data_IF_608575340442
#
_entry.id   IF_608575340442
#
_cell.length_a   1.000
_cell.length_b   1.000
_cell.length_c   1.000
_cell.angle_alpha   90.00
_cell.angle_beta   90.00
_cell.angle_gamma   90.00
#
_symmetry.space_group_name_H-M   'P 1'
#
loop_
_entity.id
_entity.type
_entity.pdbx_description
1 polymer ?
#
# COMPACT_ATOMS: atom_id res chain seq x y z
N UNK A 1 -2.86 1.82 27.55
CA UNK A 1 -4.08 1.94 26.81
C UNK A 1 -3.61 1.61 24.87
N UNK A 2 -2.88 2.84 24.98
CA UNK A 2 -3.09 2.86 23.41
C UNK A 2 -2.27 1.35 22.75
N UNK A 3 -1.47 0.81 23.24
CA UNK A 3 -0.76 -0.37 22.29
C UNK A 3 -2.00 -1.41 22.51
N UNK A 4 -2.54 -1.41 23.27
CA UNK A 4 -3.49 -2.43 22.88
C UNK A 4 -4.70 -1.90 22.11
N UNK A 5 -4.99 -0.78 21.95
CA UNK A 5 -5.82 -0.72 20.79
C UNK A 5 -5.90 -0.65 19.48
N UNK A 6 -4.10 -0.51 19.86
CA UNK A 6 -3.04 -0.17 18.48
C UNK A 6 -3.60 -1.64 17.81
N UNK A 7 -3.00 -2.76 18.80
CA UNK A 7 -2.97 -3.94 18.66
C UNK A 7 -4.45 -4.88 17.75
N UNK A 8 -5.37 -3.99 17.98
CA UNK A 8 -6.56 -4.43 17.58
C UNK A 8 -6.25 -4.17 16.40
N UNK A 9 -6.44 -2.87 16.50
CA UNK A 9 -6.65 -2.17 14.92
C UNK A 9 -5.76 -2.71 13.47
N UNK A 10 -4.45 -2.92 14.21
CA UNK A 10 -3.42 -3.98 13.32
C UNK A 10 -4.12 -5.17 12.72
N UNK A 11 -4.58 -6.23 14.24
CA UNK A 11 -5.19 -7.15 13.77
C UNK A 11 -6.44 -6.99 12.97
N UNK A 12 -7.26 -6.15 13.12
CA UNK A 12 -8.43 -5.88 12.21
C UNK A 12 -8.23 -5.68 10.80
N UNK A 13 -7.32 -4.44 10.46
CA UNK A 13 -6.47 -4.23 9.52
C UNK A 13 -6.93 -5.19 8.54
N UNK A 14 -6.48 -5.98 8.30
CA UNK A 14 -6.77 -7.34 7.23
C UNK A 14 -8.38 -7.92 7.13
N UNK A 15 -8.65 -7.79 8.29
CA UNK A 15 -10.09 -9.49 8.45
C UNK A 15 -11.15 -7.54 7.97
N UNK A 16 -11.49 -7.39 7.07
CA UNK A 16 -12.36 -6.80 6.61
C UNK A 16 -13.54 -6.89 5.19
N UNK A 17 -14.19 -8.31 5.96
CA UNK A 17 -15.11 -8.60 5.87
C UNK A 17 -16.55 -8.60 6.65
N UNK A 18 -16.82 -7.25 6.39
CA UNK A 18 -18.33 -7.08 7.43
C UNK A 18 -18.97 -7.59 5.97
N UNK A 19 -20.13 -8.77 6.93
CA UNK A 19 -21.06 -8.93 5.67
C UNK A 19 -22.28 -7.35 5.64
N UNK A 20 -22.64 -6.94 4.55
CA UNK A 20 -23.38 -6.13 4.19
C UNK A 20 -24.38 -5.77 5.16
N UNK A 21 -24.80 -5.43 5.92
CA UNK A 21 -25.75 -5.23 6.83
C UNK A 21 -26.06 -4.15 6.28
N UNK A 22 -27.09 -3.48 6.38
CA UNK A 22 -28.00 -2.12 6.13
C UNK A 22 -27.37 -0.95 6.36
N UNK A 23 -27.23 -0.80 7.63
CA UNK A 23 -26.45 -0.08 8.75
C UNK A 23 -25.09 0.56 7.99
N UNK A 24 -24.35 -0.39 7.43
CA UNK A 24 -23.24 0.47 7.12
C UNK A 24 -23.34 0.04 5.81
N UNK A 25 -23.97 0.40 4.75
CA UNK A 25 -24.42 0.63 3.78
C UNK A 25 -24.70 2.49 3.65
N UNK A 26 -25.52 2.66 4.85
CA UNK A 26 -26.10 3.65 5.39
C UNK A 26 -25.29 4.88 5.34
N UNK A 27 -24.45 4.08 6.35
CA UNK A 27 -22.69 5.53 6.69
C UNK A 27 -22.26 5.64 5.36
N UNK A 28 -21.94 4.36 4.21
CA UNK A 28 -21.27 4.53 3.17
C UNK A 28 -21.91 6.04 1.98
N UNK A 29 -23.37 6.10 2.07
CA UNK A 29 -24.25 6.36 1.43
C UNK A 29 -23.61 8.15 2.37
N UNK A 30 -23.99 8.13 2.80
CA UNK A 30 -23.73 9.64 4.12
C UNK A 30 -22.61 9.88 3.84
N UNK A 31 -21.17 9.49 3.39
CA UNK A 31 -19.64 9.85 3.57
C UNK A 31 -19.24 9.81 1.70
N UNK A 32 -19.95 8.81 1.02
CA UNK A 32 -19.16 8.96 -0.30
C UNK A 32 -20.47 9.59 -1.55
N UNK A 33 -21.91 9.35 -1.16
CA UNK A 33 -22.94 9.87 -2.05
C UNK A 33 -22.99 8.74 -2.36
N UNK A 34 -22.65 7.43 -2.78
CA UNK A 34 -22.87 6.47 -3.15
C UNK A 34 -22.45 5.47 -2.24
N UNK A 35 -23.07 4.41 -3.09
CA UNK A 35 -22.99 3.01 -2.32
C UNK A 35 -22.27 1.94 -2.84
N UNK A 36 -20.99 1.27 -2.25
CA UNK A 36 -20.42 0.51 -3.23
C UNK A 36 -19.58 -0.68 -2.30
N UNK A 37 -20.12 -1.93 -2.75
CA UNK A 37 -19.68 -2.89 -1.48
C UNK A 37 -18.48 -3.61 -1.74
N UNK A 38 -17.45 -2.31 -2.44
CA UNK A 38 -15.84 -2.62 -2.83
C UNK A 38 -15.42 -3.02 -1.43
N UNK A 39 -14.39 -3.60 -1.77
CA UNK A 39 -13.25 -3.73 0.03
C UNK A 39 -12.84 -2.88 -0.15
N UNK A 40 -12.21 -2.13 -0.72
CA UNK A 40 -11.49 -0.81 -0.97
C UNK A 40 -11.91 0.24 -0.17
N UNK A 41 -13.64 0.07 -0.11
CA UNK A 41 -13.67 1.50 0.31
C UNK A 41 -14.32 0.99 2.27
N UNK A 42 -14.28 0.07 2.44
CA UNK A 42 -14.77 -0.76 3.59
C UNK A 42 -13.27 -0.47 4.42
N UNK A 43 -11.95 -0.71 3.47
CA UNK A 43 -10.43 -1.00 4.39
C UNK A 43 -10.38 0.84 4.48
N UNK A 44 -10.60 1.66 3.29
CA UNK A 44 -10.61 3.29 3.63
C UNK A 44 -11.26 3.73 5.17
N UNK A 45 -12.55 3.27 5.37
CA UNK A 45 -13.73 3.56 6.03
C UNK A 45 -12.93 3.15 7.71
N UNK A 46 -12.37 2.09 7.86
CA UNK A 46 -11.75 1.02 8.76
C UNK A 46 -10.57 2.30 9.23
N UNK A 47 -10.09 2.54 8.02
CA UNK A 47 -8.41 2.78 8.47
C UNK A 47 -8.70 4.68 8.94
N UNK A 48 -9.99 5.07 8.19
CA UNK A 48 -10.02 6.23 9.00
C UNK A 48 -10.55 6.74 10.56
N UNK A 49 -12.00 5.49 10.55
CA UNK A 49 -12.39 5.67 12.03
C UNK A 49 -11.83 5.36 12.98
N UNK A 50 -10.67 4.06 12.80
CA UNK A 50 -9.59 3.84 13.48
C UNK A 50 -8.26 4.06 13.76
N UNK A 51 -8.17 5.28 13.02
CA UNK A 51 -6.84 6.32 13.26
C UNK A 51 -7.79 7.47 14.39
N UNK A 52 -9.20 7.67 13.65
CA UNK A 52 -9.73 8.58 14.87
C UNK A 52 -10.05 8.46 16.25
N UNK A 53 -10.48 7.08 16.18
CA UNK A 53 -10.38 6.23 17.42
C UNK A 53 -9.28 6.08 18.16
N UNK A 54 -7.80 5.60 17.69
CA UNK A 54 -6.76 6.18 17.84
C UNK A 54 -6.49 7.31 18.54
N UNK A 55 -6.47 8.62 18.56
CA UNK A 55 -6.51 9.65 18.73
C UNK A 55 -7.18 10.20 19.91
N UNK A 56 -8.27 9.81 19.92
CA UNK A 56 -9.09 10.11 21.39
C UNK A 56 -8.89 8.95 22.19
N UNK A 57 -8.45 7.92 21.72
CA UNK A 57 -7.19 7.32 22.76
C UNK A 57 -5.81 7.79 23.57
N UNK A 58 -5.43 8.30 22.93
CA UNK A 58 -4.40 9.12 23.04
C UNK A 58 -4.03 10.28 23.65
N UNK A 59 -5.46 10.96 23.68
CA UNK A 59 -5.80 12.15 24.27
C UNK A 59 -5.61 11.58 25.69
N UNK A 60 -5.59 10.51 26.24
CA UNK A 60 -5.85 9.81 27.70
C UNK A 60 -4.53 9.34 28.29
N UNK A 61 -3.78 9.72 27.22
CA UNK A 61 -2.03 8.98 27.32
C UNK A 61 -1.48 10.11 27.74
N UNK A 62 0.05 9.87 28.06
CA UNK A 62 0.79 11.00 28.19
C UNK A 62 2.10 10.40 26.69
N UNK A 63 2.37 11.16 26.16
CA UNK A 63 3.25 11.02 25.14
C UNK A 63 4.26 10.75 25.72
N UNK A 64 4.93 9.31 25.08
CA UNK A 64 6.34 8.36 26.01
C UNK A 64 7.46 9.21 24.96
N UNK A 65 7.20 9.42 23.61
CA UNK A 65 8.82 10.08 22.58
C UNK A 65 8.82 11.29 22.33
N UNK A 66 9.42 12.10 22.35
CA UNK A 66 9.24 13.48 21.16
C UNK A 66 9.45 12.71 19.88
N UNK A 67 8.77 13.58 19.74
CA UNK A 67 8.59 13.61 17.75
C UNK A 67 9.61 14.89 17.10
N UNK A 68 10.52 13.86 16.41
CA UNK A 68 11.92 14.87 16.02
C UNK A 68 12.08 13.94 14.70
N UNK A 69 10.98 14.59 13.66
CA UNK A 69 11.39 12.98 12.43
C UNK A 69 11.34 14.10 11.31
N UNK A 70 12.36 15.18 11.19
CA UNK A 70 12.27 15.91 10.48
C UNK A 70 12.22 16.01 8.77
N UNK A 71 12.86 14.91 8.27
CA UNK A 71 12.16 14.26 7.17
C UNK A 71 10.35 13.41 6.89
N UNK A 72 10.37 13.46 7.70
CA UNK A 72 8.64 13.04 7.93
C UNK A 72 8.41 14.23 7.32
N UNK A 73 8.19 15.17 8.10
CA UNK A 73 7.87 16.92 7.95
C UNK A 73 8.01 17.16 6.74
N UNK A 74 8.99 17.08 6.10
CA UNK A 74 9.41 17.59 4.63
C UNK A 74 8.38 16.48 3.83
N UNK A 75 8.57 15.21 3.94
CA UNK A 75 7.83 14.53 2.89
C UNK A 75 6.16 15.04 3.02
N UNK A 76 5.55 14.75 4.59
CA UNK A 76 3.86 15.03 4.46
C UNK A 76 4.09 16.77 3.82
N UNK A 77 4.72 17.59 4.31
CA UNK A 77 4.24 19.14 3.52
C UNK A 77 4.54 18.41 2.19
N UNK A 78 5.50 17.95 1.50
CA UNK A 78 5.26 17.77 -0.22
C UNK A 78 3.61 17.10 -0.30
N UNK A 79 3.42 16.03 0.21
CA UNK A 79 2.47 15.00 -0.01
C UNK A 79 1.15 15.95 0.18
N UNK A 80 1.07 17.03 1.03
CA UNK A 80 0.09 17.76 1.00
C UNK A 80 0.07 18.88 0.12
N UNK A 81 0.63 19.82 -0.95
CA UNK A 81 1.08 20.62 -1.70
C UNK A 81 0.70 19.98 -2.84
N UNK A 82 1.34 18.40 -3.20
CA UNK A 82 0.69 17.68 -4.50
C UNK A 82 -0.54 17.44 -4.15
N UNK A 83 -0.83 17.40 -3.13
CA UNK A 83 -2.55 16.62 -3.41
C UNK A 83 -3.72 18.09 -3.36
N UNK A 84 -3.01 19.11 -3.15
CA UNK A 84 -3.62 20.60 -3.40
C UNK A 84 -3.54 20.92 -4.62
N UNK A 85 -2.65 20.81 -4.89
CA UNK A 85 -2.46 21.21 -6.40
C UNK A 85 -2.79 20.48 -7.13
N UNK A 86 -3.53 19.38 -7.14
CA UNK A 86 -4.04 18.88 -7.95
C UNK A 86 -5.91 18.53 -7.39
N UNK A 87 -6.54 18.92 -8.80
CA UNK A 87 -8.28 19.27 -8.42
C UNK A 87 -8.94 17.75 -8.22
N UNK A 88 -8.52 16.62 -9.27
CA UNK A 88 -9.04 15.05 -8.98
C UNK A 88 -8.71 14.91 -7.14
N UNK A 89 -7.80 14.89 -6.72
CA UNK A 89 -7.07 14.37 -5.47
C UNK A 89 -7.37 15.04 -4.38
N UNK A 90 -8.21 16.35 -3.73
CA UNK A 90 -8.80 17.03 -2.90
C UNK A 90 -9.60 16.05 -2.06
N UNK A 91 -10.35 15.19 -2.74
CA UNK A 91 -10.84 14.00 -1.97
C UNK A 91 -9.83 13.64 -1.04
N UNK A 92 -8.55 13.15 -1.11
CA UNK A 92 -7.82 11.96 -0.79
C UNK A 92 -6.71 12.80 0.23
N UNK A 93 -6.76 13.93 0.78
CA UNK A 93 -6.33 14.80 1.38
C UNK A 93 -6.68 14.69 3.04
N UNK A 94 -7.58 14.11 3.37
CA UNK A 94 -8.29 13.85 4.51
C UNK A 94 -7.40 12.73 5.00
N UNK A 95 -7.41 11.62 4.18
CA UNK A 95 -6.82 10.52 4.15
C UNK A 95 -5.19 10.56 4.96
N UNK A 96 -4.77 11.33 3.53
CA UNK A 96 -3.38 11.53 4.30
C UNK A 96 -2.78 12.37 5.22
N UNK A 97 -3.63 13.43 5.98
CA UNK A 97 -3.49 13.83 6.64
C UNK A 97 -3.83 13.16 8.11
N UNK A 98 -4.78 12.05 7.63
CA UNK A 98 -5.00 10.53 8.73
C UNK A 98 -3.92 9.71 8.78
N UNK A 99 -3.30 9.91 7.94
CA UNK A 99 -1.79 8.82 7.54
C UNK A 99 -0.91 9.52 8.40
N UNK A 100 -0.70 10.65 7.94
CA UNK A 100 0.75 11.20 9.12
C UNK A 100 0.11 11.11 10.35
N UNK A 101 -1.35 11.51 11.14
CA UNK A 101 -1.77 11.80 12.21
C UNK A 101 -1.30 9.92 12.80
N UNK A 102 -1.74 9.00 12.08
CA UNK A 102 -1.46 7.42 12.46
C UNK A 102 -0.36 7.76 12.83
N UNK A 103 1.07 7.59 11.89
CA UNK A 103 2.24 7.99 12.31
C UNK A 103 2.31 8.46 13.50
N UNK A 104 2.51 9.74 13.53
CA UNK A 104 2.89 10.42 14.97
C UNK A 104 2.28 9.53 15.75
N UNK A 105 1.08 9.47 16.08
CA UNK A 105 0.13 8.72 17.19
C UNK A 105 1.69 7.16 17.46
N UNK A 106 1.82 6.27 16.49
CA UNK A 106 2.43 5.17 16.86
C UNK A 106 3.61 5.58 17.03
N UNK A 107 4.30 6.39 16.52
CA UNK A 107 5.82 6.73 17.27
C UNK A 107 5.97 7.46 18.44
N UNK A 108 5.02 8.10 18.43
CA UNK A 108 5.01 9.10 20.01
C UNK A 108 4.33 8.23 21.37
N UNK A 109 3.22 8.06 21.58
CA UNK A 109 2.74 7.15 22.01
C UNK A 109 2.91 5.62 22.24
N UNK A 110 3.50 4.68 21.14
CA UNK A 110 3.62 3.10 21.70
C UNK A 110 4.37 2.86 22.23
N UNK A 111 4.52 2.18 23.41
CA UNK A 111 5.28 1.67 24.73
C UNK A 111 5.95 0.66 24.30
N UNK A 112 5.64 -0.53 23.79
CA UNK A 112 6.38 -1.55 23.99
C UNK A 112 6.51 -1.95 21.77
N UNK A 113 7.40 -1.08 21.12
CA UNK A 113 7.55 -1.52 19.66
C UNK A 113 7.61 -2.87 19.68
N UNK A 114 8.05 -3.47 20.05
CA UNK A 114 8.57 -5.25 20.10
C UNK A 114 6.57 -6.11 20.30
N UNK A 115 6.46 -5.51 21.61
CA UNK A 115 5.03 -6.01 21.32
C UNK A 115 3.91 -5.91 20.72
N UNK A 116 4.34 -4.88 19.53
CA UNK A 116 2.95 -4.27 18.60
C UNK A 116 3.74 -4.91 17.17
N UNK A 117 5.17 -5.39 17.27
CA UNK A 117 5.79 -5.90 15.96
C UNK A 117 5.09 -7.52 15.94
N UNK A 118 4.71 -8.03 16.96
CA UNK A 118 4.34 -9.54 16.80
C UNK A 118 2.92 -9.58 16.40
N UNK A 119 2.16 -8.39 16.19
CA UNK A 119 0.60 -8.34 15.88
C UNK A 119 1.17 -8.80 14.47
N UNK A 120 2.04 -8.06 13.33
CA UNK A 120 2.40 -7.90 12.08
C UNK A 120 2.46 -9.76 12.00
N UNK A 121 3.47 -10.10 12.55
CA UNK A 121 4.02 -11.79 12.57
C UNK A 121 2.45 -12.74 12.29
N UNK A 122 1.45 -12.18 13.38
CA UNK A 122 0.42 -12.87 13.67
C UNK A 122 -0.66 -12.47 11.96
N UNK A 123 -0.86 -11.62 11.83
CA UNK A 123 -1.34 -11.38 10.50
C UNK A 123 -0.75 -11.93 9.65
N UNK A 124 0.19 -11.64 9.24
CA UNK A 124 1.22 -12.63 8.21
C UNK A 124 1.05 -14.32 8.34
N UNK A 125 1.32 -14.44 9.32
CA UNK A 125 0.87 -16.20 9.41
C UNK A 125 -0.97 -16.72 9.34
N UNK A 126 -1.67 -15.87 9.45
CA UNK A 126 -2.91 -16.17 9.40
C UNK A 126 -3.09 -15.60 7.88
N UNK A 127 -2.55 -14.55 7.41
CA UNK A 127 -2.67 -14.58 6.12
C UNK A 127 -1.88 -15.55 4.74
N UNK A 128 -0.85 -16.27 5.62
CA UNK A 128 -0.14 -17.24 4.52
C UNK A 128 -0.90 -18.69 4.65
N UNK A 129 -1.65 -18.51 6.32
CA UNK A 129 -2.54 -20.07 5.95
C UNK A 129 -3.81 -19.75 4.81
N UNK A 130 -4.16 -18.90 5.20
CA UNK A 130 -5.74 -18.63 4.11
C UNK A 130 -4.78 -18.39 2.55
N UNK A 131 -3.98 -18.21 2.53
CA UNK A 131 -3.45 -18.24 0.85
C UNK A 131 -3.01 -19.88 0.40
N UNK A 132 -2.46 -20.60 1.55
CA UNK A 132 -2.48 -22.22 1.40
C UNK A 132 -3.95 -23.01 1.16
N UNK A 133 -4.62 -22.07 1.93
CA UNK A 133 -6.07 -23.08 1.86
C UNK A 133 -6.83 -22.42 0.12
N UNK A 134 -6.79 -21.70 0.08
CA UNK A 134 -6.91 -20.70 -1.43
C UNK A 134 -6.33 -21.54 -2.46
N UNK A 135 -5.14 -21.86 -2.22
CA UNK A 135 -4.11 -22.80 -3.00
C UNK A 135 -5.10 -24.08 -3.64
N UNK A 136 -5.29 -24.92 -2.39
CA UNK A 136 -5.94 -25.50 -2.65
C UNK A 136 -7.24 -25.63 -3.10
N UNK A 137 -7.98 -24.70 -3.20
CA UNK A 137 -9.39 -24.67 -4.30
C UNK A 137 -10.29 -24.81 -2.44
N UNK A 138 -9.89 -24.06 -1.16
CA UNK A 138 -10.64 -24.20 -0.10
C UNK A 138 -11.18 -22.38 0.76
N UNK A 139 -12.36 -21.99 -0.32
CA UNK A 139 -12.47 -20.88 -0.35
C UNK A 139 -13.54 -20.45 1.50
N UNK A 140 -12.97 -20.29 2.56
CA UNK A 140 -13.42 -19.84 3.76
C UNK A 140 -13.85 -18.52 3.74
N UNK A 141 -13.58 -17.28 3.59
CA UNK A 141 -14.25 -16.26 3.58
C UNK A 141 -14.65 -15.17 2.39
N UNK A 142 -13.39 -15.11 1.46
CA UNK A 142 -13.78 -14.99 0.06
C UNK A 142 -13.64 -15.89 -1.15
N UNK A 143 -14.11 -15.64 -1.99
CA UNK A 143 -13.90 -16.98 -3.27
C UNK A 143 -13.87 -16.26 -4.61
N UNK A 144 -12.42 -16.02 -4.79
CA UNK A 144 -11.92 -15.69 -6.23
C UNK A 144 -12.16 -16.59 -7.11
N UNK A 145 -12.19 -16.21 -8.45
CA UNK A 145 -12.12 -17.72 -9.14
C UNK A 145 -11.13 -17.93 -9.67
N UNK A 146 -10.15 -17.28 -9.51
CA UNK A 146 -8.60 -17.47 -9.90
C UNK A 146 -7.42 -16.97 -9.38
N UNK A 147 -7.50 -16.44 -8.20
CA UNK A 147 -6.47 -15.21 -7.54
C UNK A 147 -6.72 -15.64 -6.13
N UNK A 148 -5.57 -15.75 -5.92
CA UNK A 148 -5.13 -16.02 -4.18
C UNK A 148 -5.05 -14.59 -3.49
N UNK A 149 -5.71 -14.65 -2.64
CA UNK A 149 -6.49 -13.21 -1.82
C UNK A 149 -5.78 -13.04 -0.81
N UNK A 150 -5.74 -14.12 -0.11
CA UNK A 150 -5.72 -14.40 1.82
C UNK A 150 -6.91 -13.95 2.03
N UNK A 151 -6.20 -13.33 3.61
CA UNK A 151 -7.19 -12.39 4.09
C UNK A 151 -7.65 -10.70 3.94
N UNK A 152 -6.73 -10.12 2.95
CA UNK A 152 -6.90 -9.18 2.44
C UNK A 152 -8.28 -8.35 1.61
N UNK A 153 -8.75 -9.32 0.86
CA UNK A 153 -9.64 -9.73 -0.35
C UNK A 153 -9.06 -8.87 -1.59
N UNK A 154 -8.16 -8.40 -1.97
CA UNK A 154 -6.95 -7.99 -3.07
C UNK A 154 -5.59 -8.68 -3.15
N UNK A 155 -5.20 -9.53 -3.96
CA UNK A 155 -4.17 -9.80 -4.46
C UNK A 155 -2.77 -9.11 -4.14
N UNK A 156 -2.85 -7.53 -4.69
CA UNK A 156 -1.70 -7.05 -4.44
C UNK A 156 -1.58 -6.75 -3.31
N UNK A 157 -2.59 -6.16 -1.94
CA UNK A 157 -2.74 -5.82 -0.97
C UNK A 157 -1.93 -7.00 -0.43
N UNK A 158 -2.44 -8.30 -0.55
CA UNK A 158 -1.54 -9.26 0.19
C UNK A 158 -0.04 -9.68 0.00
N UNK A 159 0.17 -9.46 -1.26
CA UNK A 159 1.82 -8.80 -1.59
C UNK A 159 2.13 -8.02 -0.75
N UNK A 160 1.65 -6.99 -0.79
CA UNK A 160 2.38 -5.83 0.20
C UNK A 160 2.84 -5.80 1.61
N UNK A 161 1.61 -6.74 2.24
CA UNK A 161 1.56 -6.60 3.33
C UNK A 161 2.53 -8.28 3.66
N UNK A 162 2.44 -8.53 2.72
CA UNK A 162 3.94 -9.86 3.10
C UNK A 162 5.19 -9.41 2.85
N UNK A 163 4.94 -8.49 2.06
CA UNK A 163 6.68 -7.75 1.82
C UNK A 163 7.21 -6.88 2.52
N UNK A 164 5.76 -6.10 3.60
CA UNK A 164 6.15 -5.76 4.45
C UNK A 164 6.75 -6.20 5.41
N UNK A 165 5.87 -7.45 5.73
CA UNK A 165 6.18 -7.95 7.15
C UNK A 165 7.75 -8.97 7.03
N UNK A 166 8.00 -9.24 5.88
CA UNK A 166 9.43 -10.31 5.67
C UNK A 166 10.59 -9.46 6.92
N UNK A 167 10.30 -8.06 6.80
CA UNK A 167 11.52 -7.48 7.23
C UNK A 167 11.40 -7.04 8.57
N UNK A 168 10.13 -7.12 8.95
CA UNK A 168 10.02 -7.14 10.57
C UNK A 168 9.75 -8.83 11.19
N UNK A 169 9.37 -9.25 10.87
CA UNK A 169 9.48 -11.01 11.05
C UNK A 169 11.06 -11.47 11.56
N UNK A 170 11.65 -11.10 10.03
CA UNK A 170 13.39 -11.43 10.18
C UNK A 170 13.90 -10.44 11.29
N UNK A 171 13.56 -9.56 11.44
CA UNK A 171 14.16 -8.85 12.69
C UNK A 171 13.36 -8.96 14.09
N UNK A 172 12.40 -9.62 14.28
CA UNK A 172 12.43 -10.70 15.76
C UNK A 172 12.88 -11.75 15.50
N UNK A 173 13.09 -12.79 14.33
CA UNK A 173 13.14 -14.10 14.60
C UNK A 173 13.22 -14.42 12.98
N UNK A 174 14.99 -14.59 12.52
CA UNK A 174 15.18 -14.88 10.56
C UNK A 174 14.00 -16.20 10.44
N UNK A 175 13.65 -17.26 11.18
CA UNK A 175 12.81 -18.12 10.79
C UNK A 175 11.60 -17.76 10.63
N UNK A 176 10.76 -16.85 11.48
CA UNK A 176 9.74 -16.16 11.20
C UNK A 176 9.41 -15.43 9.65
N UNK A 177 10.06 -14.70 9.11
CA UNK A 177 10.36 -14.62 7.76
C UNK A 177 10.36 -15.17 6.55
N UNK A 178 10.54 -16.53 6.83
CA UNK A 178 9.69 -17.82 5.91
C UNK A 178 8.20 -17.89 5.86
N UNK A 179 7.08 -17.52 6.87
CA UNK A 179 6.35 -17.63 6.49
C UNK A 179 5.69 -16.30 5.86
N UNK A 180 5.95 -14.83 5.80
CA UNK A 180 5.85 -14.24 4.70
C UNK A 180 6.25 -14.11 3.30
N UNK A 181 7.52 -15.05 3.34
CA UNK A 181 8.09 -15.74 1.86
C UNK A 181 6.96 -16.14 1.12
N UNK A 182 6.87 -17.66 2.36
CA UNK A 182 5.47 -18.57 0.91
C UNK A 182 4.33 -17.61 1.30
N UNK A 183 3.87 -16.69 2.18
CA UNK A 183 2.42 -15.69 1.55
C UNK A 183 2.78 -14.76 0.57
N UNK A 184 3.85 -14.36 0.42
CA UNK A 184 4.23 -13.60 -0.82
C UNK A 184 4.57 -13.99 -2.42
N UNK A 185 5.26 -15.49 -2.39
CA UNK A 185 5.34 -16.35 -3.47
C UNK A 185 3.81 -16.60 -4.02
N UNK A 186 2.90 -16.98 -2.80
CA UNK A 186 1.62 -17.79 -3.74
C UNK A 186 0.72 -16.82 -3.87
N UNK A 187 0.83 -15.40 -3.40
CA UNK A 187 0.35 -14.13 -4.06
C UNK A 187 0.63 -13.82 -5.64
N UNK A 188 1.46 -14.11 -5.73
CA UNK A 188 1.86 -13.60 -7.04
C UNK A 188 2.24 -12.46 -7.50
N UNK A 189 2.11 -11.73 -6.68
CA UNK A 189 2.29 -9.91 -6.85
C UNK A 189 4.15 -9.53 -7.25
N UNK A 190 4.05 -8.97 -7.88
CA UNK A 190 5.31 -8.63 -8.48
C UNK A 190 5.54 -7.30 -8.34
N UNK A 191 4.66 -6.11 -8.30
CA UNK A 191 5.05 -4.90 -7.71
C UNK A 191 5.21 -5.47 -6.08
N UNK A 192 5.24 -6.20 -5.16
CA UNK A 192 5.15 -6.54 -4.10
C UNK A 192 6.90 -7.21 -3.95
N UNK A 193 7.42 -7.68 -4.95
CA UNK A 193 8.61 -8.32 -5.00
C UNK A 193 9.59 -7.21 -4.36
N UNK A 194 9.56 -5.91 -5.34
CA UNK A 194 10.55 -5.02 -5.61
C UNK A 194 10.91 -4.48 -3.69
N UNK A 195 10.00 -4.43 -3.18
CA UNK A 195 10.32 -3.72 -2.17
C UNK A 195 10.77 -4.69 -0.67
N UNK A 196 10.03 -5.98 -1.10
CA UNK A 196 10.92 -7.10 -0.48
C UNK A 196 12.45 -7.10 0.17
N UNK A 197 12.54 -7.47 -1.75
CA UNK A 197 14.29 -7.49 -1.87
C UNK A 197 14.89 -6.00 -1.16
N UNK A 198 14.25 -4.81 -1.90
CA UNK A 198 15.33 -3.36 -0.51
C UNK A 198 14.94 -4.01 1.06
N UNK A 199 13.72 -4.18 1.13
CA UNK A 199 13.51 -4.72 2.88
C UNK A 199 14.93 -5.67 3.60
N UNK A 200 14.97 -6.39 2.60
CA UNK A 200 16.10 -7.42 2.65
C UNK A 200 17.53 -7.45 2.88
N UNK A 201 17.91 -6.58 1.18
CA UNK A 201 19.07 -6.02 1.18
C UNK A 201 19.32 -4.98 2.20
N UNK A 202 18.41 -4.23 3.35
CA UNK A 202 18.74 -3.34 3.97
C UNK A 202 19.44 -4.09 4.93
N UNK A 203 18.54 -5.44 5.54
CA UNK A 203 19.11 -6.11 6.67
C UNK A 203 20.16 -7.37 6.36
N UNK A 204 20.25 -7.45 5.13
CA UNK A 204 21.58 -8.19 4.80
C UNK A 204 22.73 -7.79 4.98
N UNK A 205 23.02 -6.04 4.72
CA UNK A 205 23.68 -5.08 5.29
C UNK A 205 24.65 -5.09 6.74
N UNK A 206 23.57 -5.79 7.69
CA UNK A 206 23.78 -6.04 9.28
C UNK A 206 24.05 -7.36 9.52
N UNK A 207 23.51 -8.14 8.96
CA UNK A 207 23.56 -9.49 9.78
C UNK A 207 24.59 -10.44 8.28
N UNK A 208 25.74 -10.42 8.18
CA UNK A 208 26.71 -11.39 6.50
C UNK A 208 26.33 -12.61 7.39
N UNK A 209 26.14 -13.30 8.45
CA UNK A 209 26.74 -14.84 8.14
C UNK A 209 25.55 -15.75 9.37
N UNK A 210 24.02 -15.07 9.35
CA UNK A 210 22.68 -15.81 9.82
C UNK A 210 22.18 -15.89 9.09
N UNK A 211 21.77 -17.38 8.51
CA UNK A 211 20.44 -17.71 7.67
C UNK A 211 20.61 -17.49 5.83
N UNK A 212 20.88 -18.51 5.53
CA UNK A 212 20.53 -19.01 3.94
C UNK A 212 19.19 -18.81 3.44
N UNK A 213 18.97 -19.34 4.80
CA UNK A 213 17.34 -20.24 3.73
C UNK A 213 16.30 -19.17 3.50
N UNK A 214 16.15 -17.96 4.16
CA UNK A 214 15.10 -16.68 3.92
C UNK A 214 15.30 -16.59 2.26
N UNK A 215 16.94 -16.02 2.68
CA UNK A 215 17.76 -15.56 1.24
C UNK A 215 17.38 -16.04 0.26
N UNK A 216 17.49 -17.54 0.09
CA UNK A 216 17.26 -18.73 -0.51
C UNK A 216 16.08 -18.53 -1.20
N UNK A 217 14.94 -18.66 -0.88
CA UNK A 217 13.51 -18.71 -0.88
C UNK A 217 13.48 -17.38 -1.65
N UNK A 218 13.85 -16.39 -1.36
CA UNK A 218 13.75 -14.96 -1.28
C UNK A 218 14.07 -14.86 -3.27
N UNK A 219 15.44 -14.89 -3.32
CA UNK A 219 16.06 -15.55 -4.05
C UNK A 219 15.91 -16.49 -5.59
N UNK A 220 14.91 -17.45 -5.10
CA UNK A 220 14.20 -18.77 -5.80
C UNK A 220 13.04 -18.08 -6.50
N UNK A 221 12.48 -17.38 -5.35
CA UNK A 221 10.96 -16.38 -6.24
C UNK A 221 11.08 -15.12 -6.80
N UNK A 222 12.62 -14.78 -7.09
CA UNK A 222 13.25 -13.66 -8.49
C UNK A 222 13.44 -14.38 -8.93
N UNK A 223 14.03 -15.27 -9.19
CA UNK A 223 13.99 -15.97 -10.25
C UNK A 223 13.31 -16.87 -10.87
N UNK A 224 12.07 -17.35 -10.52
CA UNK A 224 10.64 -18.04 -10.82
C UNK A 224 9.86 -17.04 -11.44
N UNK A 225 9.92 -15.79 -10.92
CA UNK A 225 8.86 -14.78 -11.36
C UNK A 225 10.05 -13.69 -12.79
N UNK A 226 11.04 -13.41 -12.18
CA UNK A 226 11.45 -12.89 -13.23
C UNK A 226 11.56 -13.50 -14.74
N UNK A 227 12.14 -14.73 -14.79
CA UNK A 227 11.87 -15.91 -15.42
C UNK A 227 10.80 -15.64 -16.51
N UNK A 228 9.40 -15.04 -16.58
CA UNK A 228 8.56 -15.19 -16.94
C UNK A 228 8.06 -13.75 -17.88
N UNK A 229 6.83 -13.44 -17.83
CA UNK A 229 5.46 -12.34 -18.87
C UNK A 229 6.46 -11.27 -17.91
N UNK A 230 6.50 -11.03 -16.93
CA UNK A 230 6.88 -9.92 -16.42
C UNK A 230 7.36 -9.10 -17.25
N UNK A 231 8.66 -9.55 -17.76
CA UNK A 231 9.66 -8.47 -18.82
C UNK A 231 8.92 -7.59 -19.61
N UNK A 232 8.25 -8.30 -20.47
CA UNK A 232 6.93 -7.23 -21.41
C UNK A 232 6.32 -6.35 -20.58
N UNK A 233 5.56 -6.94 -19.37
CA UNK A 233 4.75 -5.66 -18.10
C UNK A 233 5.64 -5.05 -17.88
N UNK A 234 6.87 -5.49 -17.44
CA UNK A 234 7.70 -4.24 -16.96
C UNK A 234 8.19 -3.15 -18.01
N UNK A 235 8.61 -3.83 -19.54
CA UNK A 235 8.63 -3.15 -20.48
C UNK A 235 7.95 -1.74 -21.26
N UNK A 236 6.57 -2.27 -20.97
CA UNK A 236 5.22 -1.93 -21.50
C UNK A 236 5.01 -0.13 -20.11
N UNK A 237 5.63 -0.49 -19.08
CA UNK A 237 5.39 0.58 -17.77
C UNK A 237 6.67 1.62 -17.80
N UNK A 238 8.05 0.50 -18.75
CA UNK A 238 9.00 1.58 -18.62
C UNK A 238 9.03 2.67 -19.76
N UNK A 239 8.32 2.09 -20.94
CA UNK A 239 7.97 2.58 -22.11
C UNK A 239 7.31 4.15 -21.79
N UNK A 240 6.09 4.00 -21.11
CA UNK A 240 5.19 4.78 -20.55
C UNK A 240 6.21 5.57 -19.36
N UNK A 241 7.44 5.55 -18.27
CA UNK A 241 8.09 5.95 -17.78
C UNK A 241 8.67 7.21 -18.34
N UNK A 242 9.55 6.83 -19.87
CA UNK A 242 10.30 7.06 -20.34
C UNK A 242 9.91 8.57 -20.83
N UNK A 243 8.35 8.61 -21.93
CA UNK A 243 7.43 9.24 -22.45
C UNK A 243 7.15 10.53 -20.90
N UNK A 244 6.89 9.82 -19.84
CA UNK A 244 6.86 10.54 -18.51
C UNK A 244 7.63 11.32 -18.41
N UNK A 245 8.87 10.94 -18.61
CA UNK A 245 10.39 11.84 -17.86
C UNK A 245 10.42 12.90 -18.95
N UNK A 246 10.15 12.51 -20.49
CA UNK A 246 10.60 13.35 -21.62
C UNK A 246 9.56 14.96 -21.41
N UNK A 247 8.13 14.36 -21.39
CA UNK A 247 6.89 15.04 -21.03
C UNK A 247 7.29 16.56 -19.91
N UNK A 248 7.43 15.80 -18.63
CA UNK A 248 8.47 16.40 -17.35
C UNK A 248 9.76 17.33 -17.77
N UNK A 249 10.41 16.99 -18.58
CA UNK A 249 11.83 17.70 -19.16
C UNK A 249 11.16 18.64 -19.93
N UNK A 250 9.86 18.81 -20.78
CA UNK A 250 9.52 19.77 -21.71
C UNK A 250 9.13 20.48 -21.11
N UNK A 251 8.25 20.78 -19.82
CA UNK A 251 7.57 21.60 -18.79
C UNK A 251 7.86 21.62 -17.36
N UNK A 252 9.24 21.00 -16.41
CA UNK A 252 9.56 20.74 -15.25
C UNK A 252 8.70 20.77 -14.35
N UNK A 253 8.10 22.52 -14.16
CA UNK A 253 8.08 22.73 -12.60
C UNK A 253 6.49 22.94 -12.77
N UNK A 254 5.74 23.62 -13.96
CA UNK A 254 3.99 23.81 -13.85
C UNK A 254 3.42 22.61 -14.98
N UNK A 255 3.94 21.60 -15.35
CA UNK A 255 3.41 20.82 -16.63
C UNK A 255 2.84 22.02 -17.61
N UNK A 256 1.79 21.01 -18.00
CA UNK A 256 1.26 21.56 -19.29
C UNK A 256 0.00 22.82 -18.14
N UNK A 257 -0.11 22.76 -16.81
CA UNK A 257 -1.27 23.89 -16.23
C UNK A 257 -2.61 22.03 -15.52
N UNK A 258 -3.29 23.07 -14.75
CA UNK A 258 -4.18 22.97 -13.90
C UNK A 258 -5.51 22.73 -14.34
N UNK A 259 -6.21 21.61 -15.11
CA UNK A 259 -7.62 21.43 -15.00
C UNK A 259 -7.26 21.29 -17.11
N UNK A 260 -6.15 21.02 -17.44
CA UNK A 260 -5.96 20.50 -18.96
C UNK A 260 -6.11 18.88 -19.46
N UNK A 261 -6.70 18.44 -18.38
CA UNK A 261 -6.95 16.94 -18.87
C UNK A 261 -8.60 16.89 -19.49
N UNK A 262 -9.49 17.71 -19.63
CA UNK A 262 -10.26 18.03 -20.20
C UNK A 262 -9.90 18.54 -21.83
N UNK A 263 -8.82 19.25 -21.53
CA UNK A 263 -8.25 19.92 -23.03
C UNK A 263 -7.62 18.95 -23.77
N UNK A 264 -7.09 18.29 -23.41
CA UNK A 264 -5.95 16.79 -24.11
C UNK A 264 -6.73 15.72 -24.85
N UNK A 265 -8.19 15.60 -23.80
CA UNK A 265 -9.06 14.84 -24.32
C UNK A 265 -9.71 14.85 -25.85
N UNK A 266 -9.98 16.44 -26.21
CA UNK A 266 -10.33 16.59 -27.34
C UNK A 266 -9.72 17.03 -28.20
N UNK A 267 -8.54 17.55 -28.30
CA UNK A 267 -7.45 17.71 -29.29
C UNK A 267 -6.41 16.68 -29.58
N UNK A 268 -6.13 15.33 -29.37
CA UNK A 268 -5.61 14.40 -29.72
C UNK A 268 -6.38 13.66 -30.83
N UNK A 269 -6.42 13.27 -32.20
CA UNK A 269 -7.13 12.23 -32.84
C UNK A 269 -6.67 10.78 -32.15
N UNK A 270 -7.63 10.48 -31.74
CA UNK A 270 -8.00 8.65 -30.97
C UNK A 270 -6.87 7.91 -31.85
N UNK A 271 -5.63 8.26 -31.70
CA UNK A 271 -4.56 7.31 -31.95
C UNK A 271 -3.94 6.61 -30.73
N UNK A 272 -3.41 5.86 -30.76
CA UNK A 272 -2.86 4.55 -29.67
C UNK A 272 -2.77 5.28 -28.43
N UNK A 273 -2.37 6.04 -28.03
CA UNK A 273 -1.69 7.41 -27.11
C UNK A 273 -2.87 7.00 -26.24
N UNK A 274 -4.10 7.66 -26.33
CA UNK A 274 -5.29 7.92 -26.01
C UNK A 274 -5.77 6.60 -25.07
N UNK A 275 -5.91 5.86 -25.75
CA UNK A 275 -5.69 4.11 -25.26
C UNK A 275 -4.57 3.90 -23.69
N UNK A 276 -3.31 4.21 -24.92
CA UNK A 276 -2.51 4.20 -23.24
C UNK A 276 -3.16 5.35 -22.15
N UNK A 277 -2.94 6.49 -22.21
CA UNK A 277 -3.60 7.16 -20.82
C UNK A 277 -4.94 7.08 -20.41
N UNK A 278 -5.99 6.87 -21.01
CA UNK A 278 -7.16 6.46 -20.60
C UNK A 278 -7.01 5.05 -19.51
N UNK A 279 -5.98 4.24 -19.99
CA UNK A 279 -5.99 3.16 -18.98
C UNK A 279 -5.92 4.02 -17.40
N UNK A 280 -6.90 3.04 -16.58
CA UNK A 280 -7.08 3.12 -15.14
C UNK A 280 -5.92 3.26 -14.90
N UNK A 281 -5.06 2.21 -15.28
CA UNK A 281 -3.52 2.06 -14.77
C UNK A 281 -2.69 3.32 -15.41
N UNK A 282 -2.75 3.98 -15.72
CA UNK A 282 -2.13 5.66 -16.31
C UNK A 282 -2.71 7.03 -15.59
N UNK A 283 -3.71 7.02 -14.99
CA UNK A 283 -4.64 8.19 -14.13
C UNK A 283 -3.23 8.92 -13.40
N UNK A 284 -1.73 8.40 -13.21
CA UNK A 284 -0.56 9.13 -12.95
C UNK A 284 0.22 10.03 -13.44
N UNK A 285 -0.11 9.48 -14.94
CA UNK A 285 1.05 10.16 -15.88
C UNK A 285 0.01 10.99 -16.30
N UNK A 286 -1.67 11.43 -16.01
CA UNK A 286 -2.00 12.80 -16.19
C UNK A 286 -1.57 13.68 -15.13
N UNK A 287 -1.45 12.85 -14.14
CA UNK A 287 -0.71 13.96 -12.76
C UNK A 287 0.85 14.76 -13.15
N UNK A 288 1.45 13.46 -13.59
CA UNK A 288 2.80 14.00 -14.04
C UNK A 288 2.74 15.58 -15.34
N UNK A 289 2.04 15.23 -16.53
CA UNK A 289 1.72 15.97 -17.37
C UNK A 289 1.20 17.38 -17.13
N UNK A 290 0.16 17.29 -15.84
CA UNK A 290 -0.60 18.79 -15.79
C UNK A 290 0.62 19.44 -14.62
N UNK A 291 1.36 18.99 -13.63
CA UNK A 291 1.99 19.21 -12.90
C UNK A 291 3.94 19.14 -12.62
N UNK A 292 3.78 18.94 -13.81
CA UNK A 292 5.48 18.30 -13.90
C UNK A 292 5.95 17.95 -13.00
N UNK A 293 7.31 17.93 -12.53
CA UNK A 293 7.94 17.18 -11.63
C UNK A 293 6.88 16.77 -10.54
N UNK A 294 6.47 17.90 -9.52
CA UNK A 294 5.57 18.06 -8.95
C UNK A 294 4.32 16.64 -8.86
N UNK A 295 4.47 15.92 -10.27
CA UNK A 295 3.26 14.74 -10.29
C UNK A 295 4.23 13.52 -10.05
N UNK A 296 5.00 13.57 -10.09
CA UNK A 296 5.89 12.30 -9.92
C UNK A 296 6.34 12.44 -8.37
N UNK A 297 6.00 13.13 -7.52
CA UNK A 297 6.03 12.90 -6.16
C UNK A 297 5.17 12.74 -5.72
#
# INVERSE_FOLDING_TARGET
MFDFFLKIFLLLSPILYIPNNGLAGRFQWYQFGYFSPSINLLQLQFFQYGTIFLFIVSLFENPKRLFQDKYLGILSFICMVSVYLHPKTITLFPNICLGLLLYYLVTSYTKNVKSVLKVFVVVALLNTIFSLLQFYGIHLIYRPKEEIIGLMGYKTHLGIYQAIAIPICYALNPWLSIVPVIGLFLSKSVTALIPAIIGMAYLLKRYILGFSIPNFMLAISCIVFFGGRIFYKLSLRFEVWIETVKMILEKPFFGHGIGIFEYVSENHPQSIYWTKYTDPYNLYFGVAHAVGIFGVI
#
